data_IF_472851856978
#
_entry.id   IF_472851856978
#
_cell.length_a   1.000
_cell.length_b   1.000
_cell.length_c   1.000
_cell.angle_alpha   90.00
_cell.angle_beta   90.00
_cell.angle_gamma   90.00
#
_symmetry.space_group_name_H-M   'P 1'
#
loop_
_entity.id
_entity.type
_entity.pdbx_description
1 polymer ?
#
# COMPACT_ATOMS: atom_id res chain seq x y z
N UNK A 1 43.00 -30.33 -23.86
CA UNK A 1 43.29 -28.92 -23.61
C UNK A 1 41.78 -28.32 -23.49
N UNK A 2 40.93 -27.93 -22.32
CA UNK A 2 39.72 -27.22 -22.51
C UNK A 2 38.87 -29.29 -21.72
N UNK A 3 38.56 -29.39 -20.56
CA UNK A 3 37.45 -29.08 -19.78
C UNK A 3 37.79 -29.37 -18.35
N UNK A 4 38.64 -28.41 -17.70
CA UNK A 4 38.51 -28.36 -16.17
C UNK A 4 38.02 -27.08 -15.24
N UNK A 5 37.72 -26.63 -16.28
CA UNK A 5 36.64 -25.08 -15.41
C UNK A 5 34.81 -25.14 -15.42
N UNK A 6 34.83 -26.19 -15.96
CA UNK A 6 33.14 -26.77 -16.13
C UNK A 6 33.12 -27.39 -14.93
N UNK A 7 33.45 -27.72 -14.15
CA UNK A 7 33.65 -28.87 -13.02
C UNK A 7 33.33 -27.89 -11.85
N UNK A 8 34.22 -26.88 -11.82
CA UNK A 8 33.86 -26.19 -10.10
C UNK A 8 32.50 -25.17 -9.86
N UNK A 9 32.05 -24.64 -11.35
CA UNK A 9 30.98 -24.04 -11.32
C UNK A 9 29.91 -25.02 -11.17
N UNK A 10 29.51 -26.03 -11.23
CA UNK A 10 28.40 -26.55 -11.19
C UNK A 10 28.34 -27.44 -9.86
N UNK A 11 29.63 -27.84 -9.43
CA UNK A 11 29.47 -28.50 -7.59
C UNK A 11 29.18 -27.28 -6.83
N UNK A 12 29.57 -25.89 -7.25
CA UNK A 12 29.48 -24.83 -6.26
C UNK A 12 27.90 -24.48 -6.33
N UNK A 13 27.53 -24.60 -7.64
CA UNK A 13 25.55 -24.51 -7.31
C UNK A 13 25.08 -25.81 -6.94
N UNK A 14 25.67 -26.72 -6.93
CA UNK A 14 24.97 -28.00 -6.61
C UNK A 14 24.86 -27.53 -4.65
N UNK A 15 26.34 -27.45 -4.15
CA UNK A 15 26.48 -26.93 -2.26
C UNK A 15 25.46 -25.47 -2.13
N UNK A 16 25.06 -24.60 -3.01
CA UNK A 16 24.62 -23.82 -2.94
C UNK A 16 22.91 -23.78 -3.03
N UNK A 17 22.20 -24.95 -3.61
CA UNK A 17 20.87 -25.16 -3.70
C UNK A 17 20.65 -26.31 -2.31
N UNK A 18 22.17 -26.87 -2.13
CA UNK A 18 21.74 -27.66 -0.75
C UNK A 18 21.51 -27.31 0.41
N UNK A 19 22.61 -25.93 0.43
CA UNK A 19 22.25 -25.29 1.82
C UNK A 19 21.02 -23.99 1.51
N UNK A 20 20.52 -23.68 0.73
CA UNK A 20 19.26 -22.60 0.21
C UNK A 20 17.96 -23.67 0.37
N UNK A 21 18.57 -25.03 0.25
CA UNK A 21 17.33 -25.62 0.23
C UNK A 21 16.96 -26.75 1.86
N UNK A 22 18.04 -26.51 2.55
CA UNK A 22 18.18 -26.64 3.70
C UNK A 22 17.79 -25.31 4.72
N UNK A 23 18.33 -24.36 4.40
CA UNK A 23 17.49 -23.04 5.34
C UNK A 23 16.65 -22.77 4.77
N UNK A 24 16.02 -23.23 3.79
CA UNK A 24 14.47 -22.52 2.98
C UNK A 24 13.86 -23.66 4.02
N UNK A 25 13.98 -24.73 3.82
CA UNK A 25 13.07 -25.74 4.61
C UNK A 25 12.70 -25.54 5.96
N UNK A 26 13.83 -25.18 7.04
CA UNK A 26 13.77 -24.65 8.30
C UNK A 26 12.79 -23.75 8.62
N UNK A 27 13.24 -22.40 7.51
CA UNK A 27 12.12 -21.47 7.73
C UNK A 27 11.10 -21.90 7.27
N UNK A 28 10.64 -22.68 6.15
CA UNK A 28 9.36 -23.32 5.96
C UNK A 28 8.36 -23.53 7.38
N UNK A 29 9.28 -24.58 7.87
CA UNK A 29 8.67 -24.89 9.45
C UNK A 29 8.02 -23.73 10.29
N UNK A 30 9.09 -23.29 10.31
CA UNK A 30 8.67 -21.67 11.70
C UNK A 30 7.70 -20.89 10.80
N UNK A 31 7.52 -20.71 9.58
CA UNK A 31 6.68 -20.30 9.19
C UNK A 31 5.07 -21.32 9.00
N UNK A 32 5.12 -21.99 9.22
CA UNK A 32 3.74 -22.95 8.95
C UNK A 32 3.81 -22.79 10.73
N UNK A 33 4.05 -23.20 11.42
CA UNK A 33 4.02 -22.84 13.07
C UNK A 33 3.39 -21.69 13.18
N UNK A 34 3.96 -20.87 12.89
CA UNK A 34 3.02 -19.40 12.91
C UNK A 34 2.17 -19.21 12.27
N UNK A 35 1.94 -19.64 11.20
CA UNK A 35 0.66 -19.59 10.41
C UNK A 35 -0.39 -20.58 11.26
N UNK A 36 0.01 -21.97 11.70
CA UNK A 36 -1.35 -22.42 12.71
C UNK A 36 -1.23 -21.78 14.03
N UNK A 37 -0.58 -21.58 14.51
CA UNK A 37 -0.59 -19.96 16.07
C UNK A 37 -1.52 -18.75 15.44
N UNK A 38 -1.72 -18.01 14.48
CA UNK A 38 -2.07 -16.96 13.65
C UNK A 38 -3.72 -17.70 13.71
N UNK A 39 -4.01 -18.85 12.68
CA UNK A 39 -5.35 -19.57 12.46
C UNK A 39 -6.20 -20.04 13.97
N UNK A 40 -5.45 -20.72 15.17
CA UNK A 40 -5.94 -20.89 16.34
C UNK A 40 -6.20 -19.75 16.69
N UNK A 41 -5.49 -18.56 17.35
CA UNK A 41 -5.65 -16.95 17.90
C UNK A 41 -7.09 -16.85 17.09
N UNK A 42 -6.86 -16.65 15.66
CA UNK A 42 -8.35 -16.10 14.95
C UNK A 42 -9.45 -16.80 15.46
N UNK A 43 -9.56 -18.03 15.39
CA UNK A 43 -10.62 -19.07 15.49
C UNK A 43 -10.64 -18.91 17.04
N UNK A 44 -10.09 -18.95 17.77
CA UNK A 44 -10.64 -18.47 19.15
C UNK A 44 -11.15 -17.10 19.54
N UNK A 45 -10.93 -16.50 18.82
CA UNK A 45 -11.60 -14.93 18.77
C UNK A 45 -12.58 -14.65 18.15
N UNK A 46 -14.32 -14.29 19.02
CA UNK A 46 -15.24 -14.02 18.68
C UNK A 46 -15.60 -12.94 17.53
N UNK A 47 -14.33 -11.91 17.82
CA UNK A 47 -14.69 -10.87 16.65
C UNK A 47 -13.06 -10.14 16.39
N UNK A 48 -12.49 -9.86 15.44
CA UNK A 48 -10.76 -9.48 14.98
C UNK A 48 -11.01 -8.13 15.96
N UNK A 49 -10.43 -7.91 16.72
CA UNK A 49 -10.13 -6.86 17.72
C UNK A 49 -9.53 -5.73 16.84
N UNK A 50 -9.35 -4.47 16.61
CA UNK A 50 -9.22 -2.98 16.13
C UNK A 50 -7.78 -3.15 16.25
N UNK A 51 -6.89 -3.23 15.35
CA UNK A 51 -5.30 -3.11 15.50
C UNK A 51 -4.82 -1.95 15.91
N UNK A 52 -3.61 -2.58 16.83
CA UNK A 52 -3.28 -0.56 17.27
C UNK A 52 -2.38 -0.22 15.79
N UNK A 53 -2.50 1.73 16.40
CA UNK A 53 -2.08 2.01 14.76
C UNK A 53 -0.74 1.35 14.67
N UNK A 54 0.30 0.87 15.93
CA UNK A 54 1.56 0.63 15.69
C UNK A 54 1.41 -0.55 14.74
N UNK A 55 0.94 -1.68 14.87
CA UNK A 55 0.76 -3.11 14.22
C UNK A 55 0.13 -2.64 12.79
N UNK A 56 -0.64 -1.53 12.76
CA UNK A 56 -1.13 -1.08 11.34
C UNK A 56 0.25 -1.02 10.47
N UNK A 57 0.64 -0.23 11.55
CA UNK A 57 1.97 0.87 10.31
C UNK A 57 3.02 -0.38 10.31
N UNK A 58 3.73 -1.19 10.99
CA UNK A 58 4.25 -2.67 11.29
C UNK A 58 3.63 -3.57 9.64
N UNK A 59 2.76 -4.03 9.81
CA UNK A 59 1.86 -5.05 8.37
C UNK A 59 2.25 -3.98 7.71
N UNK A 60 1.64 -2.54 7.26
CA UNK A 60 2.05 -2.00 5.77
C UNK A 60 3.28 -1.49 5.37
N UNK A 61 4.23 -1.50 6.36
CA UNK A 61 5.68 -1.38 5.84
C UNK A 61 6.39 -3.19 5.03
N UNK A 62 5.72 -4.01 5.82
CA UNK A 62 5.67 -5.58 5.12
C UNK A 62 5.35 -5.78 3.96
N UNK A 63 3.93 -5.38 4.01
CA UNK A 63 3.28 -5.46 2.90
C UNK A 63 3.72 -4.85 1.29
N UNK A 64 4.24 -3.81 1.92
CA UNK A 64 5.19 -3.79 0.63
C UNK A 64 6.46 -4.24 0.19
N UNK A 65 6.82 -4.81 1.06
CA UNK A 65 8.14 -5.73 0.55
C UNK A 65 7.70 -7.09 -0.32
N UNK A 66 6.33 -7.30 -0.30
CA UNK A 66 5.62 -8.24 -0.90
C UNK A 66 4.93 -8.46 -1.94
N UNK A 67 4.90 -8.88 -3.15
CA UNK A 67 3.92 -9.07 -4.34
C UNK A 67 2.58 -9.41 -3.93
N UNK A 68 1.84 -8.49 -4.72
CA UNK A 68 0.05 -8.99 -4.06
C UNK A 68 -0.02 -10.37 -4.24
N UNK A 69 0.09 -11.47 -4.96
CA UNK A 69 -0.03 -12.77 -5.18
C UNK A 69 0.53 -13.09 -3.82
N UNK A 70 1.38 -13.36 -3.65
CA UNK A 70 2.45 -13.80 -2.27
C UNK A 70 1.78 -13.19 -0.78
N UNK A 71 1.16 -11.77 -1.08
CA UNK A 71 0.21 -11.07 0.15
C UNK A 71 -0.90 -11.87 -0.20
N UNK A 72 -1.65 -11.88 -0.73
CA UNK A 72 -2.76 -12.76 -0.98
C UNK A 72 -2.88 -14.25 0.03
N UNK A 73 -1.70 -14.64 -0.32
CA UNK A 73 -1.52 -16.54 0.18
C UNK A 73 -1.63 -15.86 1.66
N UNK A 74 -0.81 -14.91 2.14
CA UNK A 74 -0.60 -15.16 3.84
C UNK A 74 -1.25 -14.24 4.54
N UNK A 75 -2.42 -13.55 3.99
CA UNK A 75 -3.40 -12.61 4.47
C UNK A 75 -4.58 -13.26 5.24
N UNK A 76 -3.83 -13.17 6.53
CA UNK A 76 -5.37 -13.42 7.41
C UNK A 76 -6.07 -12.96 8.00
N UNK A 77 -5.64 -11.62 7.96
CA UNK A 77 -6.43 -10.67 8.71
C UNK A 77 -7.12 -9.49 8.41
N UNK A 78 -6.10 -9.08 7.77
CA UNK A 78 -7.04 -8.27 6.93
C UNK A 78 -6.48 -8.03 5.55
N UNK A 79 -7.57 -7.34 4.33
CA UNK A 79 -7.22 -7.31 3.16
C UNK A 79 -6.00 -7.15 2.23
N UNK A 80 -5.30 -7.28 1.26
CA UNK A 80 -4.12 -6.53 0.36
C UNK A 80 -4.68 -5.56 0.84
N UNK A 81 -6.31 -4.94 -0.08
CA UNK A 81 -6.29 -3.31 -0.73
C UNK A 81 -6.33 -2.91 0.88
N UNK A 82 -6.41 -3.27 1.90
CA UNK A 82 -6.55 -2.57 3.45
C UNK A 82 -5.11 -2.07 4.05
N UNK A 83 -4.17 -3.25 3.48
CA UNK A 83 -2.62 -3.42 3.89
C UNK A 83 -2.05 -2.44 2.89
N UNK A 84 -2.46 -1.94 1.88
CA UNK A 84 -2.33 -1.08 0.40
C UNK A 84 -2.53 -0.01 0.80
N UNK A 85 -3.79 0.46 1.85
CA UNK A 85 -4.37 1.94 2.23
C UNK A 85 -3.51 2.12 3.32
N UNK A 86 -3.22 1.11 3.84
CA UNK A 86 -2.65 1.95 5.03
C UNK A 86 -0.95 2.67 4.79
N UNK A 87 0.07 1.55 4.26
CA UNK A 87 0.58 2.01 3.45
C UNK A 87 0.72 3.74 2.69
N UNK A 88 0.07 3.67 1.77
CA UNK A 88 -0.76 5.01 1.03
C UNK A 88 -0.64 6.01 2.14
N UNK A 89 -1.55 5.72 3.07
CA UNK A 89 -1.60 6.78 4.32
C UNK A 89 -0.62 6.97 4.99
N UNK A 90 0.14 6.07 5.32
CA UNK A 90 1.78 6.14 6.06
C UNK A 90 2.67 7.25 5.27
N UNK A 91 2.77 6.97 3.97
CA UNK A 91 3.60 7.63 2.83
C UNK A 91 2.71 9.28 2.89
N UNK A 92 1.74 9.35 2.74
CA UNK A 92 0.92 10.20 2.73
C UNK A 92 1.15 11.51 4.18
N UNK A 93 1.15 10.70 5.20
CA UNK A 93 1.70 11.60 6.38
C UNK A 93 2.89 11.82 6.46
N UNK A 94 3.50 10.93 5.86
CA UNK A 94 5.19 11.57 5.78
C UNK A 94 5.44 12.74 5.29
N UNK A 95 4.73 12.73 4.07
CA UNK A 95 4.59 13.98 2.99
C UNK A 95 3.72 14.85 3.23
N UNK A 96 2.73 15.15 4.29
CA UNK A 96 1.85 16.12 4.46
C UNK A 96 2.58 16.45 5.92
N UNK A 97 3.08 17.95 5.68
CA UNK A 97 3.56 19.36 6.18
C UNK A 97 2.28 19.35 7.13
N UNK A 98 2.01 20.43 8.23
CA UNK A 98 0.95 20.45 8.78
C UNK A 98 1.00 22.22 7.81
N UNK A 99 -0.58 21.94 8.01
CA UNK A 99 -1.09 23.21 6.79
C UNK A 99 -1.43 24.38 8.00
N UNK A 100 -0.34 25.39 7.65
CA UNK A 100 0.31 26.21 8.05
C UNK A 100 -0.82 27.60 8.24
N UNK A 101 -1.54 27.25 7.10
CA UNK A 101 -2.60 28.69 6.47
C UNK A 101 -4.19 28.26 5.80
N UNK A 102 -4.87 29.22 6.07
CA UNK A 102 -6.22 29.30 5.22
C UNK A 102 -6.61 28.51 4.13
N UNK A 103 -6.70 26.92 3.95
CA UNK A 103 -6.76 26.68 3.03
C UNK A 103 -6.71 26.83 1.52
N UNK A 104 -7.68 27.00 0.20
CA UNK A 104 -7.37 27.55 -0.76
C UNK A 104 -7.41 29.30 -0.62
N UNK A 105 -6.43 29.83 -0.82
CA UNK A 105 -6.39 31.60 -0.46
C UNK A 105 -7.93 31.66 -1.28
N UNK A 106 -9.04 32.48 -0.66
CA UNK A 106 -10.70 33.47 -1.34
C UNK A 106 -10.02 34.18 -2.43
N UNK A 107 -10.73 33.37 -3.50
CA UNK A 107 -10.94 34.31 -5.04
C UNK A 107 -10.88 36.03 -4.28
N UNK A 108 -10.12 36.87 -4.72
CA UNK A 108 -10.25 38.28 -4.87
C UNK A 108 -11.84 38.83 -4.85
N UNK A 109 -12.22 39.52 -3.64
CA UNK A 109 -13.30 40.20 -4.03
C UNK A 109 -13.35 40.98 -5.04
N UNK A 110 -12.87 41.84 -5.44
CA UNK A 110 -12.81 42.37 -6.88
C UNK A 110 -12.78 41.47 -8.10
N UNK A 111 -12.05 40.14 -8.17
CA UNK A 111 -11.84 38.92 -9.43
C UNK A 111 -13.81 38.85 -9.17
N UNK A 112 -14.50 38.46 -7.81
CA UNK A 112 -15.97 38.26 -7.83
C UNK A 112 -16.32 38.92 -8.17
N UNK A 113 -16.58 40.36 -7.86
CA UNK A 113 -17.15 40.99 -8.11
C UNK A 113 -17.41 41.56 -10.15
N UNK A 114 -16.38 41.51 -10.42
CA UNK A 114 -15.69 41.97 -11.68
C UNK A 114 -16.64 40.69 -12.36
N UNK A 115 -16.52 39.39 -12.02
CA UNK A 115 -17.30 37.96 -12.31
C UNK A 115 -18.98 38.20 -12.51
N UNK A 116 -19.20 38.71 -11.06
CA UNK A 116 -20.78 38.71 -11.02
C UNK A 116 -21.32 40.00 -11.99
N UNK A 117 -20.37 41.16 -12.15
CA UNK A 117 -20.64 42.38 -12.86
C UNK A 117 -20.96 41.50 -14.91
N UNK A 118 -19.80 41.45 -15.14
CA UNK A 118 -20.09 40.25 -16.67
C UNK A 118 -20.92 39.25 -16.91
N UNK A 119 -21.62 38.49 -16.06
CA UNK A 119 -22.60 37.75 -15.84
C UNK A 119 -23.75 38.53 -15.69
N UNK A 120 -24.19 39.34 -15.17
CA UNK A 120 -25.61 40.38 -14.88
C UNK A 120 -25.36 41.31 -16.54
N UNK A 121 -24.45 41.91 -16.74
CA UNK A 121 -24.00 42.52 -18.06
C UNK A 121 -24.33 41.46 -19.86
N UNK A 122 -23.97 40.07 -19.09
CA UNK A 122 -24.30 38.97 -20.05
C UNK A 122 -25.15 38.46 -19.95
N UNK A 123 -26.67 37.93 -20.20
CA UNK A 123 -27.51 37.00 -19.48
C UNK A 123 -27.54 35.59 -19.89
N UNK A 124 -27.13 35.91 -21.29
CA UNK A 124 -26.44 34.50 -21.53
C UNK A 124 -25.76 33.75 -21.40
N UNK A 125 -24.35 34.11 -20.92
CA UNK A 125 -23.80 33.55 -19.72
C UNK A 125 -24.52 32.96 -18.66
N UNK A 126 -25.09 33.34 -17.73
CA UNK A 126 -25.66 32.32 -17.11
C UNK A 126 -26.26 30.87 -16.82
N UNK A 127 -27.45 31.31 -18.49
CA UNK A 127 -28.04 29.84 -19.04
C UNK A 127 -27.24 29.26 -19.59
N UNK A 128 -26.14 28.92 -19.53
CA UNK A 128 -25.22 28.00 -19.95
C UNK A 128 -25.19 26.70 -19.00
N UNK A 129 -25.77 27.01 -18.07
CA UNK A 129 -25.91 25.96 -17.13
C UNK A 129 -26.73 24.19 -17.24
N UNK A 130 -27.33 24.62 -18.61
CA UNK A 130 -27.99 23.32 -18.78
C UNK A 130 -27.40 23.14 -20.19
N UNK A 131 -26.11 23.45 -20.68
CA UNK A 131 -26.02 22.60 -22.30
C UNK A 131 -24.25 21.82 -21.80
N UNK A 132 -24.25 21.61 -20.85
CA UNK A 132 -22.94 20.26 -20.74
C UNK A 132 -23.28 19.50 -19.80
N UNK A 133 -24.48 18.67 -19.77
CA UNK A 133 -24.82 17.51 -19.04
C UNK A 133 -25.13 16.32 -20.49
N UNK A 134 -24.57 16.14 -21.31
CA UNK A 134 -24.44 14.79 -22.17
C UNK A 134 -23.40 14.49 -21.82
#
# INVERSE_FOLDING_TARGET
>A
MITHDSYDRDDLAILLLGVGAWMNRELTTMVEFLDAQLQALIAAIPKIPRLAADHRRRLAILAKRIDAVRLAACARIVTVETLRRWYRTLVARKWTYPKTGAGRPTTPAETVAMILTMARDNPGCIELKDIRMN
#
